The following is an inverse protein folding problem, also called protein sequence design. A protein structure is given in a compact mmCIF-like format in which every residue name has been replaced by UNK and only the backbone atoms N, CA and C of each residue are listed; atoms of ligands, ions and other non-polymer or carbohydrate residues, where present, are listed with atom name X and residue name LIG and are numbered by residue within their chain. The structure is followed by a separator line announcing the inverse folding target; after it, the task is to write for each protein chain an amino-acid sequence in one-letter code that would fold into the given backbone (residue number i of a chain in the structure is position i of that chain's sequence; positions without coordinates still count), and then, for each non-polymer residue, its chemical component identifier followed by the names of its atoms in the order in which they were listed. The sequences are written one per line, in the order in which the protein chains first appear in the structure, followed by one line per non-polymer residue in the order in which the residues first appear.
data_IF_034347668073
#
_entry.id   IF_034347668073
#
_cell.length_a   1.000
_cell.length_b   1.000
_cell.length_c   1.000
_cell.angle_alpha   90.00
_cell.angle_beta   90.00
_cell.angle_gamma   90.00
#
_symmetry.space_group_name_H-M   'P 1'
#
loop_
_entity.id
_entity.type
_entity.pdbx_description
1 polymer ?
#
# COMPACT_ATOMS: atom_id res chain seq x y z
N UNK A 1 30.48 45.09 -52.89
CA UNK A 1 29.87 43.53 -52.49
C UNK A 1 30.64 42.92 -51.70
N UNK A 2 30.78 43.54 -50.59
CA UNK A 2 31.38 42.93 -49.25
C UNK A 2 30.64 43.06 -47.82
N UNK A 3 29.56 43.69 -48.18
CA UNK A 3 28.60 44.36 -46.43
C UNK A 3 27.47 43.11 -46.49
N UNK A 4 27.35 42.18 -47.58
CA UNK A 4 26.15 41.34 -47.75
C UNK A 4 26.65 39.87 -47.39
N UNK A 5 27.47 39.20 -46.89
CA UNK A 5 28.27 38.37 -46.23
C UNK A 5 28.21 38.88 -44.72
N UNK A 6 28.63 39.70 -44.52
CA UNK A 6 28.11 40.15 -42.63
C UNK A 6 26.85 39.99 -42.01
N UNK A 7 26.23 40.23 -43.27
CA UNK A 7 24.48 40.16 -42.37
C UNK A 7 24.03 38.47 -42.37
N UNK A 8 24.59 37.52 -43.17
CA UNK A 8 24.12 36.40 -43.36
C UNK A 8 25.34 35.75 -41.99
N UNK A 9 26.25 35.63 -41.44
CA UNK A 9 26.91 35.61 -40.30
C UNK A 9 26.35 35.30 -39.17
N UNK A 10 25.86 37.26 -39.16
CA UNK A 10 25.01 37.24 -37.48
C UNK A 10 23.74 37.13 -37.81
N UNK A 11 22.99 36.73 -38.79
CA UNK A 11 21.64 35.94 -38.86
C UNK A 11 21.73 34.40 -38.65
N UNK A 12 23.11 33.61 -38.89
CA UNK A 12 23.59 32.11 -39.00
C UNK A 12 23.87 32.33 -37.07
N UNK A 13 24.52 32.96 -36.58
CA UNK A 13 25.03 33.39 -35.58
C UNK A 13 23.23 33.42 -34.33
N UNK A 14 22.49 34.10 -34.63
CA UNK A 14 20.91 33.83 -33.95
C UNK A 14 20.20 32.46 -34.01
N UNK A 15 20.29 31.76 -34.98
CA UNK A 15 19.49 31.21 -35.40
C UNK A 15 19.88 30.00 -34.10
N UNK A 16 21.52 29.59 -34.14
CA UNK A 16 22.05 28.69 -33.56
C UNK A 16 22.13 29.02 -32.06
N UNK A 17 21.79 30.16 -31.53
CA UNK A 17 21.38 30.30 -29.80
C UNK A 17 20.05 30.12 -29.71
N UNK A 18 19.07 30.59 -30.40
CA UNK A 18 17.50 30.09 -30.68
C UNK A 18 17.80 28.71 -30.37
N UNK A 19 18.66 28.19 -31.46
CA UNK A 19 17.72 26.25 -31.11
C UNK A 19 18.87 25.97 -29.76
N UNK A 20 19.87 26.30 -29.65
CA UNK A 20 20.38 26.12 -28.13
C UNK A 20 19.53 26.28 -27.03
N UNK A 21 19.34 27.09 -27.03
CA UNK A 21 18.00 27.72 -26.08
C UNK A 21 16.69 26.97 -26.06
N UNK A 22 16.03 26.50 -27.29
CA UNK A 22 14.89 25.75 -27.26
C UNK A 22 15.22 24.12 -27.01
N UNK A 23 16.74 23.84 -27.26
CA UNK A 23 17.07 22.57 -26.63
C UNK A 23 16.83 22.68 -25.10
N UNK A 24 17.63 23.62 -24.96
CA UNK A 24 17.65 23.80 -22.74
C UNK A 24 16.20 24.04 -22.49
N UNK A 25 15.13 24.46 -22.63
CA UNK A 25 14.38 24.12 -22.79
C UNK A 25 13.31 23.13 -22.59
N UNK A 26 13.41 22.37 -23.57
CA UNK A 26 12.74 20.86 -23.73
C UNK A 26 13.46 19.97 -23.10
N UNK A 27 15.08 20.15 -22.70
CA UNK A 27 15.84 19.31 -22.05
C UNK A 27 15.14 19.39 -20.21
N UNK A 28 14.81 20.54 -20.10
CA UNK A 28 14.29 21.01 -18.59
C UNK A 28 13.01 20.87 -18.26
N UNK A 29 12.51 20.81 -19.40
CA UNK A 29 10.75 19.98 -19.16
C UNK A 29 10.94 18.63 -19.30
N UNK A 30 11.72 17.77 -20.27
CA UNK A 30 11.28 16.28 -19.73
C UNK A 30 12.14 16.04 -18.80
N UNK A 31 13.17 16.72 -18.07
CA UNK A 31 13.27 16.07 -16.88
C UNK A 31 12.82 16.27 -15.74
N UNK A 32 11.94 17.67 -15.68
CA UNK A 32 10.47 17.90 -14.37
C UNK A 32 9.80 16.81 -15.04
N UNK A 33 9.09 16.71 -16.18
CA UNK A 33 8.48 15.23 -16.77
C UNK A 33 8.51 13.76 -15.99
N UNK A 34 9.40 13.63 -16.32
CA UNK A 34 10.38 12.66 -15.93
C UNK A 34 10.33 12.29 -14.30
N UNK A 35 10.80 13.59 -13.54
CA UNK A 35 10.76 13.61 -12.15
C UNK A 35 9.28 13.70 -11.45
N UNK A 36 8.11 13.67 -11.69
CA UNK A 36 6.82 14.14 -11.88
C UNK A 36 6.51 12.09 -11.78
N UNK A 37 6.28 11.75 -13.41
CA UNK A 37 6.15 10.43 -13.46
C UNK A 37 6.77 9.23 -12.67
N UNK A 38 8.29 9.67 -12.01
CA UNK A 38 8.95 8.86 -10.95
C UNK A 38 7.91 8.51 -10.04
N UNK A 39 7.94 9.80 -9.69
CA UNK A 39 6.98 9.91 -8.01
C UNK A 39 5.88 9.29 -8.48
N UNK A 40 4.92 9.38 -9.41
CA UNK A 40 3.57 8.72 -9.47
C UNK A 40 3.40 7.43 -9.35
N UNK A 41 4.49 6.84 -10.47
CA UNK A 41 4.79 5.35 -10.48
C UNK A 41 5.08 4.79 -8.49
N UNK A 42 6.14 5.32 -8.43
CA UNK A 42 6.41 4.94 -6.87
C UNK A 42 5.48 4.69 -5.79
N UNK A 43 4.66 6.23 -5.84
CA UNK A 43 3.39 5.86 -5.54
C UNK A 43 2.56 5.02 -5.19
N UNK A 44 1.99 4.62 -6.77
CA UNK A 44 1.06 3.23 -7.08
C UNK A 44 1.80 2.19 -6.75
N UNK A 45 2.75 2.12 -6.88
CA UNK A 45 3.51 0.84 -6.70
C UNK A 45 3.27 0.17 -5.17
N UNK A 46 3.68 1.62 -4.45
CA UNK A 46 3.34 1.02 -2.52
C UNK A 46 2.11 0.73 -2.35
N UNK A 47 1.19 1.15 -3.09
CA UNK A 47 -0.37 1.19 -2.97
C UNK A 47 -1.05 -0.02 -3.20
N UNK A 48 -0.39 -0.44 -4.30
CA UNK A 48 -0.10 -2.15 -5.02
C UNK A 48 0.05 -3.38 -4.24
N UNK A 49 1.51 -2.88 -3.83
CA UNK A 49 1.96 -3.66 -2.66
C UNK A 49 1.31 -3.94 -1.14
N UNK A 50 0.83 -2.89 -0.88
CA UNK A 50 0.00 -2.95 0.61
C UNK A 50 -1.43 -3.23 -0.17
N UNK A 51 -1.59 -3.77 -1.02
CA UNK A 51 -3.40 -4.43 -1.35
C UNK A 51 -2.79 -5.63 -1.76
N UNK A 52 -1.53 -6.18 -1.78
CA UNK A 52 -1.28 -7.58 -2.20
C UNK A 52 -0.77 -8.12 -0.79
N UNK A 53 -0.30 -7.20 0.06
CA UNK A 53 -0.05 -7.75 1.49
C UNK A 53 -1.17 -8.17 2.27
N UNK A 54 -2.55 -6.71 2.22
CA UNK A 54 -3.59 -7.21 2.80
C UNK A 54 -4.65 -8.55 2.09
N UNK A 55 -4.26 -8.84 0.81
CA UNK A 55 -4.86 -10.10 0.26
C UNK A 55 -3.81 -10.77 0.81
N UNK A 56 -2.72 -11.54 0.61
CA UNK A 56 -2.23 -12.28 1.33
C UNK A 56 -2.24 -12.36 2.38
N UNK A 57 -2.45 -11.82 3.41
CA UNK A 57 -2.16 -11.73 5.02
C UNK A 57 -4.05 -12.26 4.96
N UNK A 58 -4.61 -11.81 4.54
CA UNK A 58 -6.28 -12.69 4.77
C UNK A 58 -6.50 -13.86 4.56
N UNK A 59 -5.75 -14.19 3.36
CA UNK A 59 -5.46 -15.98 3.51
C UNK A 59 -5.26 -16.78 3.86
N UNK A 60 -4.23 -15.89 4.40
CA UNK A 60 -3.40 -16.40 5.11
C UNK A 60 -4.10 -16.59 6.94
N UNK A 61 -4.32 -15.38 6.88
CA UNK A 61 -6.06 -15.57 8.32
C UNK A 61 -6.66 -16.42 8.24
N UNK A 62 -7.45 -16.65 7.55
CA UNK A 62 -8.43 -17.53 6.50
C UNK A 62 -7.92 -19.44 6.99
N UNK A 63 -6.35 -19.59 6.49
CA UNK A 63 -6.15 -20.73 6.60
C UNK A 63 -5.50 -20.92 7.99
N UNK A 64 -5.03 -20.16 8.56
CA UNK A 64 -4.70 -20.10 10.27
C UNK A 64 -6.10 -20.48 11.10
N UNK A 65 -6.97 -19.67 10.71
CA UNK A 65 -8.51 -19.93 11.56
C UNK A 65 -8.88 -21.68 11.18
N UNK A 66 -8.83 -21.86 9.96
CA UNK A 66 -9.03 -23.06 9.24
C UNK A 66 -8.48 -23.94 10.04
N UNK A 67 -7.25 -24.41 10.15
CA UNK A 67 -6.27 -25.09 10.57
C UNK A 67 -6.15 -25.16 12.43
N UNK A 68 -6.91 -24.31 12.74
CA UNK A 68 -6.66 -23.96 14.18
C UNK A 68 -8.18 -25.23 14.77
N UNK A 69 -7.51 -26.14 16.06
CA UNK A 69 -8.95 -26.80 16.50
C UNK A 69 -9.99 -25.74 17.23
N UNK A 70 -10.88 -25.89 17.21
CA UNK A 70 -12.28 -25.12 17.44
C UNK A 70 -12.20 -25.00 18.95
N UNK A 71 -12.21 -26.09 20.06
CA UNK A 71 -11.52 -26.58 21.41
C UNK A 71 -10.72 -25.36 21.68
N UNK A 72 -9.67 -24.90 21.52
CA UNK A 72 -8.71 -24.13 21.90
C UNK A 72 -9.31 -22.87 21.61
N UNK A 73 -8.26 -21.40 22.35
CA UNK A 73 -8.36 -20.39 21.80
C UNK A 73 -8.42 -19.44 20.88
N UNK A 74 -9.19 -18.39 21.22
CA UNK A 74 -9.06 -18.21 19.45
C UNK A 74 -8.03 -17.18 18.86
N UNK A 75 -8.15 -16.94 17.37
CA UNK A 75 -6.90 -15.81 16.97
C UNK A 75 -7.37 -14.58 16.42
N UNK A 76 -7.31 -13.94 17.65
CA UNK A 76 -7.90 -12.43 17.81
C UNK A 76 -7.09 -11.44 16.67
N UNK A 77 -5.97 -11.38 16.57
CA UNK A 77 -4.84 -10.38 15.73
C UNK A 77 -3.47 -11.32 15.59
N UNK A 78 -3.62 -11.03 13.89
CA UNK A 78 -2.20 -11.32 13.61
C UNK A 78 -1.39 -10.19 12.98
N UNK A 79 -0.33 -10.01 13.68
CA UNK A 79 -0.02 -8.81 13.16
C UNK A 79 1.50 -8.96 12.63
N UNK A 80 1.76 -7.85 11.57
CA UNK A 80 3.47 -8.45 11.17
C UNK A 80 4.41 -7.28 10.84
N UNK A 81 5.34 -7.03 10.54
CA UNK A 81 6.02 -6.09 10.48
C UNK A 81 7.02 -6.18 9.22
N UNK A 82 6.72 -5.71 7.92
CA UNK A 82 7.37 -5.78 7.03
C UNK A 82 8.54 -4.80 6.68
N UNK A 83 9.93 -4.97 6.78
CA UNK A 83 11.10 -4.39 6.56
C UNK A 83 10.71 -3.02 7.72
N UNK A 84 10.71 -3.34 8.95
CA UNK A 84 11.13 -2.99 10.70
C UNK A 84 9.85 -2.19 10.98
N UNK A 85 8.55 -2.40 10.16
CA UNK A 85 6.85 -1.70 10.44
C UNK A 85 7.17 -0.29 10.71
N UNK A 86 6.21 0.25 10.70
CA UNK A 86 6.02 1.74 11.18
C UNK A 86 6.28 1.60 12.42
N UNK A 87 6.87 2.49 13.23
CA UNK A 87 7.02 2.86 14.41
C UNK A 87 7.87 2.18 15.20
N UNK A 88 9.05 0.96 15.01
CA UNK A 88 10.51 1.04 15.68
C UNK A 88 11.24 1.98 15.55
N UNK A 89 11.70 2.36 16.49
CA UNK A 89 12.73 3.65 17.18
C UNK A 89 13.87 3.60 15.90
N UNK A 90 13.73 3.20 14.92
CA UNK A 90 14.64 4.13 14.19
C UNK A 90 13.65 4.57 12.80
N UNK A 91 13.68 6.08 13.17
CA UNK A 91 13.02 7.15 12.27
C UNK A 91 12.91 6.88 11.21
N UNK A 92 13.32 6.11 10.39
CA UNK A 92 13.91 5.53 9.04
C UNK A 92 12.91 4.75 8.13
N UNK A 93 11.84 3.89 9.11
CA UNK A 93 11.27 2.91 8.19
C UNK A 93 10.05 3.29 7.20
N UNK A 94 10.44 3.26 6.43
CA UNK A 94 9.30 2.67 4.54
C UNK A 94 8.85 1.61 4.91
N UNK A 95 8.93 0.84 5.71
CA UNK A 95 7.96 -0.42 5.82
C UNK A 95 6.76 -0.63 5.88
N UNK A 96 6.28 -1.61 6.06
CA UNK A 96 4.54 -2.17 6.08
C UNK A 96 4.47 -2.32 6.81
N UNK A 97 3.37 -1.91 8.19
CA UNK A 97 2.88 -2.37 9.07
C UNK A 97 1.35 -3.28 8.90
N UNK A 98 1.26 -4.62 9.23
CA UNK A 98 0.15 -5.08 8.91
C UNK A 98 -0.67 -5.47 10.04
N UNK A 99 -1.56 -5.70 10.22
CA UNK A 99 -2.46 -5.76 11.15
C UNK A 99 -4.03 -6.02 10.39
N UNK A 100 -3.82 -7.75 11.24
CA UNK A 100 -5.10 -8.32 10.84
C UNK A 100 -6.12 -8.32 12.28
N UNK A 101 -7.31 -7.72 11.70
CA UNK A 101 -8.22 -8.23 13.18
C UNK A 101 -9.29 -9.52 12.65
N UNK A 102 -9.55 -10.13 13.53
CA UNK A 102 -10.61 -11.23 13.38
C UNK A 102 -11.60 -11.13 14.54
N UNK A 103 -12.41 -11.66 13.56
CA UNK A 103 -14.08 -11.54 14.49
C UNK A 103 -15.14 -12.69 14.17
N UNK A 104 -15.42 -13.37 15.21
CA UNK A 104 -16.49 -14.08 14.73
C UNK A 104 -17.79 -14.44 15.21
N UNK A 105 -18.36 -14.89 14.28
CA UNK A 105 -19.91 -15.16 14.42
C UNK A 105 -20.63 -16.49 14.15
N UNK A 106 -20.93 -16.87 15.48
CA UNK A 106 -21.32 -18.28 15.76
C UNK A 106 -21.68 -19.01 16.61
N UNK A 107 -22.69 -20.16 16.59
CA UNK A 107 -22.47 -20.81 17.46
C UNK A 107 -21.85 -22.35 17.50
N UNK A 108 -20.33 -22.22 17.25
CA UNK A 108 -19.54 -22.75 17.43
C UNK A 108 -19.25 -23.16 18.63
N UNK A 109 -18.07 -24.05 19.42
CA UNK A 109 -17.58 -24.44 20.81
C UNK A 109 -16.37 -23.54 20.81
N UNK A 110 -16.44 -22.49 20.04
CA UNK A 110 -15.54 -21.53 20.74
C UNK A 110 -15.58 -21.26 21.94
N UNK A 111 -14.37 -21.50 22.90
CA UNK A 111 -14.64 -21.07 23.88
C UNK A 111 -12.85 -20.13 24.13
N UNK A 112 -12.99 -19.23 25.15
CA UNK A 112 -12.19 -18.17 25.54
C UNK A 112 -11.66 -17.42 24.38
N UNK A 113 -12.95 -16.74 22.87
CA UNK A 113 -12.17 -15.71 22.82
C UNK A 113 -12.17 -14.19 23.60
N UNK A 114 -11.33 -13.43 23.15
CA UNK A 114 -11.40 -11.97 23.69
C UNK A 114 -13.08 -11.58 23.00
N UNK A 115 -13.88 -11.10 24.74
CA UNK A 115 -15.07 -10.74 24.52
C UNK A 115 -15.64 -9.41 23.48
N UNK A 116 -14.48 -8.44 23.01
CA UNK A 116 -14.79 -7.83 22.02
C UNK A 116 -14.74 -8.14 20.68
N UNK A 117 -14.39 -9.64 20.18
CA UNK A 117 -14.08 -10.12 19.10
C UNK A 117 -15.07 -10.97 18.91
N UNK A 118 -16.32 -11.80 19.51
CA UNK A 118 -17.25 -12.26 19.31
C UNK A 118 -18.21 -11.33 19.15
N UNK A 119 -18.76 -11.43 18.00
CA UNK A 119 -19.81 -10.59 17.59
C UNK A 119 -21.17 -11.26 17.93
N UNK A 120 -21.58 -12.02 17.85
CA UNK A 120 -22.74 -13.06 18.20
C UNK A 120 -22.54 -14.48 18.64
N UNK A 121 -22.95 -14.79 19.35
CA UNK A 121 -22.81 -16.96 19.46
C UNK A 121 -24.28 -17.48 19.39
N UNK A 122 -25.56 -16.37 19.32
CA UNK A 122 -26.94 -17.11 19.29
C UNK A 122 -27.34 -17.15 17.63
N UNK A 123 -26.06 -17.19 16.66
CA UNK A 123 -26.56 -17.60 15.63
C UNK A 123 -25.75 -18.90 15.44
N UNK A 124 -27.34 -19.68 15.20
CA UNK A 124 -26.69 -21.24 15.10
C UNK A 124 -27.35 -21.62 13.80
N UNK A 125 -26.63 -22.04 12.69
CA UNK A 125 -26.97 -22.54 11.81
C UNK A 125 -26.38 -23.81 11.46
N UNK A 126 -27.02 -24.81 11.38
CA UNK A 126 -26.38 -26.53 11.73
C UNK A 126 -25.67 -26.59 10.43
N UNK A 127 -25.70 -26.09 9.45
CA UNK A 127 -24.62 -25.97 7.88
C UNK A 127 -23.59 -24.95 7.82
N UNK A 128 -23.75 -23.94 8.80
CA UNK A 128 -22.38 -23.07 8.59
C UNK A 128 -22.15 -22.33 10.66
N UNK A 129 -21.57 -23.15 11.28
CA UNK A 129 -21.41 -23.21 12.44
C UNK A 129 -20.93 -21.88 13.26
N UNK A 130 -20.28 -21.36 11.80
CA UNK A 130 -19.04 -20.40 12.45
C UNK A 130 -18.61 -19.43 10.94
N UNK A 131 -18.95 -18.28 10.77
CA UNK A 131 -18.42 -17.56 10.35
C UNK A 131 -16.97 -16.35 10.41
N UNK A 132 -16.23 -16.07 10.10
CA UNK A 132 -15.49 -15.37 10.52
C UNK A 132 -15.40 -14.09 9.31
N UNK A 133 -15.27 -13.03 9.97
CA UNK A 133 -14.65 -11.66 9.60
C UNK A 133 -13.35 -11.11 9.47
N UNK A 134 -12.68 -10.83 8.47
CA UNK A 134 -11.08 -10.60 8.52
C UNK A 134 -10.64 -9.30 8.50
N UNK A 135 -10.78 -8.79 9.23
CA UNK A 135 -10.35 -7.28 8.58
C UNK A 135 -8.67 -7.08 8.56
N UNK A 136 -8.28 -6.74 7.25
CA UNK A 136 -6.71 -6.02 7.11
C UNK A 136 -6.33 -4.99 6.86
N UNK A 137 -5.45 -4.24 7.82
CA UNK A 137 -5.09 -2.90 7.86
C UNK A 137 -3.88 -3.36 7.28
N UNK A 138 -3.19 -2.05 6.76
CA UNK A 138 -1.83 -2.36 5.93
C UNK A 138 -1.63 -0.67 6.22
N UNK A 139 -0.63 -0.36 7.31
CA UNK A 139 -0.19 0.86 6.91
C UNK A 139 0.98 1.12 6.40
N UNK A 140 1.43 1.73 5.92
CA UNK A 140 2.28 2.47 5.20
C UNK A 140 2.05 3.81 5.23
N UNK A 141 4.35 4.85 4.83
CA UNK A 141 4.59 5.85 4.57
C UNK A 141 4.35 6.45 3.44
N UNK A 142 3.88 7.57 3.46
CA UNK A 142 4.17 8.12 1.77
C UNK A 142 5.04 8.48 1.52
N UNK A 143 5.48 8.74 0.64
CA UNK A 143 6.68 8.97 -0.17
C UNK A 143 7.46 11.11 0.23
N UNK A 144 5.88 11.86 -0.27
CA UNK A 144 6.35 12.55 0.06
C UNK A 144 5.76 13.70 1.15
N UNK A 145 5.28 12.46 2.48
CA UNK A 145 5.23 13.62 3.91
C UNK A 145 5.32 12.07 4.63
N UNK A 146 6.71 11.87 5.13
CA UNK A 146 7.00 11.09 6.22
C UNK A 146 6.35 10.94 7.32
N UNK A 147 5.63 12.03 7.92
CA UNK A 147 5.01 12.22 8.89
C UNK A 147 3.47 11.75 8.65
N UNK A 148 2.52 11.32 7.35
CA UNK A 148 1.71 11.09 7.06
C UNK A 148 1.58 9.48 6.61
N UNK A 149 0.97 8.65 7.74
CA UNK A 149 0.39 7.90 7.44
C UNK A 149 -0.68 7.12 6.51
N UNK A 150 -0.53 6.48 5.65
CA UNK A 150 -1.55 6.13 4.75
C UNK A 150 -2.11 4.11 5.13
N UNK A 151 -3.15 4.19 5.42
CA UNK A 151 -3.76 3.11 5.78
C UNK A 151 -4.83 1.93 4.66
N UNK A 152 -4.41 1.39 3.94
CA UNK A 152 -5.48 0.44 3.15
C UNK A 152 -6.08 -0.79 3.99
N UNK A 153 -7.51 0.04 3.91
CA UNK A 153 -8.33 -1.57 4.40
C UNK A 153 -8.82 -2.27 3.71
N UNK A 154 -9.41 -3.64 4.08
CA UNK A 154 -9.45 -4.65 3.15
C UNK A 154 -10.64 -5.54 4.37
N UNK A 155 -12.10 -5.54 3.88
CA UNK A 155 -12.64 -6.64 5.37
C UNK A 155 -13.48 -8.28 4.32
N UNK A 156 -13.20 -9.52 4.59
CA UNK A 156 -13.32 -10.56 4.28
C UNK A 156 -14.32 -10.79 5.13
N UNK A 157 -15.06 -11.27 4.61
CA UNK A 157 -16.00 -12.63 5.82
C UNK A 157 -16.24 -14.27 4.40
N UNK A 158 -15.88 -14.63 5.72
CA UNK A 158 -15.71 -15.99 5.67
C UNK A 158 -16.18 -17.33 5.89
N UNK A 159 -17.38 -18.03 5.72
CA UNK A 159 -17.36 -19.02 6.31
C UNK A 159 -16.35 -20.60 6.68
N UNK A 160 -16.72 -21.10 7.60
CA UNK A 160 -15.32 -21.85 8.13
C UNK A 160 -16.39 -23.37 8.78
#
# INVERSE_FOLDING_TARGET
MMLYTQQRKAFSMLTAVVVIVTMAVIAAFVTNLSGKTVKITTDQYRKEQAILYARSYTEYAIMAVSARDRTMECIDDINANIQGGIGTATNQNTGYRIRLRLSYIGNATITNCADTRELSITVSNPRTPLNIIVDAYVDYRDINNMNRVLTYHRRSLQKI
#
